data_IF_631886115226
#
_entry.id   IF_631886115226
#
_cell.length_a   1.000
_cell.length_b   1.000
_cell.length_c   1.000
_cell.angle_alpha   90.00
_cell.angle_beta   90.00
_cell.angle_gamma   90.00
#
_symmetry.space_group_name_H-M   'P 1'
#
loop_
_entity.id
_entity.type
_entity.pdbx_description
1 polymer ?
#
# COMPACT_ATOMS: atom_id res chain seq x y z
N UNK A 1 -14.18 15.34 12.66
CA UNK A 1 -12.85 14.88 11.71
C UNK A 1 -12.93 14.63 10.40
N UNK A 2 -12.86 15.92 9.47
CA UNK A 2 -12.47 16.39 8.30
C UNK A 2 -11.89 15.09 7.38
N UNK A 3 -12.39 14.17 6.56
CA UNK A 3 -12.19 12.98 5.74
C UNK A 3 -11.68 14.02 4.27
N UNK A 4 -11.04 14.80 4.15
CA UNK A 4 -10.44 15.10 3.00
C UNK A 4 -10.06 14.11 2.08
N UNK A 5 -10.33 13.72 0.80
CA UNK A 5 -9.34 13.95 -0.30
C UNK A 5 -9.79 12.30 -0.61
N UNK A 6 -10.66 11.66 -1.61
CA UNK A 6 -10.57 10.72 -2.79
C UNK A 6 -9.16 10.12 -3.63
N UNK A 7 -9.00 9.66 -4.04
CA UNK A 7 -7.66 9.85 -4.37
C UNK A 7 -8.40 8.88 -6.09
N UNK A 8 -8.45 9.49 -7.29
CA UNK A 8 -8.96 9.09 -8.49
C UNK A 8 -7.39 7.80 -9.18
N UNK A 9 -8.11 6.93 -9.31
CA UNK A 9 -6.77 6.02 -9.95
C UNK A 9 -7.40 5.88 -11.56
N UNK A 10 -6.26 5.73 -12.42
CA UNK A 10 -6.79 6.05 -14.17
C UNK A 10 -7.40 5.10 -15.02
N UNK A 11 -7.53 5.51 -16.05
CA UNK A 11 -9.09 5.52 -17.22
C UNK A 11 -10.48 4.61 -16.89
N UNK A 12 -10.76 4.35 -16.05
CA UNK A 12 -11.93 3.88 -15.46
C UNK A 12 -12.52 4.16 -14.41
N UNK A 13 -12.53 5.77 -14.33
CA UNK A 13 -12.98 6.52 -12.99
C UNK A 13 -13.27 6.02 -11.75
N UNK A 14 -12.31 4.52 -11.00
CA UNK A 14 -12.57 4.36 -9.86
C UNK A 14 -11.96 4.89 -9.16
N UNK A 15 -12.94 5.60 -8.08
CA UNK A 15 -12.76 6.21 -7.22
C UNK A 15 -12.51 5.32 -6.07
N UNK A 16 -11.35 5.06 -5.32
CA UNK A 16 -11.28 4.45 -4.11
C UNK A 16 -10.76 5.38 -2.57
N UNK A 17 -12.09 4.94 -1.65
CA UNK A 17 -12.57 5.85 -0.55
C UNK A 17 -11.22 6.17 0.56
N UNK A 18 -11.34 6.85 1.10
CA UNK A 18 -10.30 6.47 2.17
C UNK A 18 -9.86 5.87 3.07
N UNK A 19 -10.99 5.20 3.29
CA UNK A 19 -11.36 4.30 4.46
C UNK A 19 -11.00 2.86 4.07
N UNK A 20 -11.31 2.78 2.45
CA UNK A 20 -10.56 1.40 1.47
C UNK A 20 -8.72 1.35 1.41
N UNK A 21 -8.16 2.58 0.93
CA UNK A 21 -6.65 2.93 0.81
C UNK A 21 -6.11 2.85 2.25
N UNK A 22 -6.63 2.83 3.60
CA UNK A 22 -5.67 2.66 4.63
C UNK A 22 -6.51 1.85 5.14
N UNK A 23 -7.12 0.99 5.05
CA UNK A 23 -7.38 -0.60 5.42
C UNK A 23 -6.18 -1.39 4.47
N UNK A 24 -6.53 -1.06 3.32
CA UNK A 24 -5.20 -1.97 2.02
C UNK A 24 -3.88 -1.44 2.72
N UNK A 25 -3.40 -0.20 3.14
CA UNK A 25 -2.62 -0.04 3.50
C UNK A 25 -2.07 -0.75 4.97
N UNK A 26 -2.73 -0.92 6.35
CA UNK A 26 -2.97 -1.34 7.32
C UNK A 26 -2.77 -2.92 7.19
N UNK A 27 -3.26 -3.56 6.27
CA UNK A 27 -3.25 -5.28 5.90
C UNK A 27 -1.67 -5.19 5.04
N UNK A 28 -1.29 -4.29 4.23
CA UNK A 28 0.38 -4.34 3.84
C UNK A 28 1.38 -4.52 4.96
N UNK A 29 0.71 -3.71 6.10
CA UNK A 29 2.19 -3.33 7.11
C UNK A 29 2.34 -4.64 7.84
N UNK A 30 0.73 -5.03 8.14
CA UNK A 30 0.61 -6.50 8.78
C UNK A 30 1.36 -7.72 8.31
N UNK A 31 1.39 -7.60 6.97
CA UNK A 31 1.86 -9.06 5.93
C UNK A 31 3.57 -8.53 6.29
N UNK A 32 3.73 -7.58 5.90
CA UNK A 32 5.47 -7.18 5.84
C UNK A 32 5.93 -7.32 8.11
N UNK A 33 4.97 -7.14 8.80
CA UNK A 33 5.18 -7.42 10.24
C UNK A 33 5.56 -9.02 10.45
N UNK A 34 4.56 -9.70 9.47
CA UNK A 34 4.30 -11.39 9.87
C UNK A 34 5.62 -11.77 8.82
N UNK A 35 6.10 -11.37 7.94
CA UNK A 35 7.24 -12.16 7.12
C UNK A 35 8.59 -11.58 7.56
N UNK A 36 8.84 -10.20 8.37
CA UNK A 36 9.82 -9.80 9.05
C UNK A 36 9.65 -10.25 10.58
N UNK A 37 11.11 -10.39 11.13
CA UNK A 37 11.40 -9.86 12.80
C UNK A 37 11.71 -8.89 13.31
N UNK A 38 11.32 -8.29 14.37
CA UNK A 38 10.83 -6.80 14.95
C UNK A 38 12.21 -6.14 14.75
N UNK A 39 13.30 -6.55 14.96
CA UNK A 39 14.43 -6.33 14.71
C UNK A 39 15.11 -5.90 13.52
N UNK A 40 14.35 -6.64 12.33
CA UNK A 40 14.42 -6.15 10.97
C UNK A 40 13.54 -4.86 10.88
N UNK A 41 12.24 -4.41 11.70
CA UNK A 41 11.36 -3.93 11.20
C UNK A 41 11.84 -2.13 11.50
N UNK A 42 12.33 -1.73 10.38
CA UNK A 42 12.14 -0.21 10.39
C UNK A 42 11.72 0.56 9.61
N UNK A 43 11.22 1.55 9.74
CA UNK A 43 10.86 2.56 8.75
C UNK A 43 10.81 2.76 7.47
N UNK A 44 12.58 2.84 7.17
CA UNK A 44 13.42 2.16 5.87
C UNK A 44 13.13 1.42 4.87
N UNK A 45 12.85 -0.17 6.13
CA UNK A 45 12.96 -1.28 5.43
C UNK A 45 11.32 -1.41 4.68
N UNK A 46 10.44 -0.73 5.76
CA UNK A 46 8.51 -1.11 4.97
C UNK A 46 8.69 0.19 3.99
N UNK A 47 9.45 1.21 3.70
CA UNK A 47 9.59 1.90 2.36
C UNK A 47 10.55 1.11 1.37
N UNK A 48 11.08 0.93 1.50
CA UNK A 48 12.19 -0.10 0.32
C UNK A 48 10.70 -1.31 -0.19
N UNK A 49 10.32 -2.18 0.79
CA UNK A 49 9.35 -2.54 0.33
C UNK A 49 8.33 -2.30 0.00
N UNK A 50 7.80 -1.54 0.11
CA UNK A 50 6.17 -1.16 -0.55
C UNK A 50 6.59 -0.09 -1.61
N UNK A 51 8.19 0.06 -1.84
CA UNK A 51 8.89 0.42 -3.25
C UNK A 51 9.14 -0.44 -4.14
N UNK A 52 9.58 -1.50 -3.47
CA UNK A 52 9.84 -2.98 -4.62
C UNK A 52 8.41 -4.00 -5.06
N UNK A 53 7.22 -3.58 -4.33
CA UNK A 53 5.95 -3.84 -4.55
C UNK A 53 5.34 -2.84 -5.62
N UNK A 54 5.30 -1.16 -5.40
CA UNK A 54 5.22 -0.84 -6.90
C UNK A 54 5.88 -1.28 -8.01
N UNK A 55 6.98 -1.51 -7.49
CA UNK A 55 7.79 -1.98 -9.47
C UNK A 55 7.12 -3.22 -9.54
N UNK A 56 6.88 -4.34 -8.99
CA UNK A 56 6.41 -5.67 -9.43
C UNK A 56 5.09 -5.18 -9.90
N UNK A 57 4.25 -4.80 -9.04
CA UNK A 57 2.72 -4.18 -9.75
C UNK A 57 3.02 -3.19 -11.32
N UNK A 58 4.01 -2.63 -11.26
CA UNK A 58 3.94 -1.74 -12.64
C UNK A 58 4.29 -2.72 -13.88
N UNK A 59 5.34 -3.75 -13.15
CA UNK A 59 5.38 -4.81 -14.15
C UNK A 59 4.86 -5.70 -14.52
N UNK A 60 3.83 -6.12 -13.78
CA UNK A 60 3.15 -7.31 -13.51
C UNK A 60 1.56 -7.00 -14.00
N UNK A 61 1.06 -7.18 -15.08
CA UNK A 61 -0.03 -6.65 -15.71
C UNK A 61 -1.23 -7.08 -14.37
N UNK A 62 -2.03 -6.23 -13.65
CA UNK A 62 -3.30 -6.60 -12.69
C UNK A 62 -3.92 -7.47 -13.88
N UNK A 63 -4.13 -8.68 -13.58
CA UNK A 63 -5.30 -9.65 -14.26
C UNK A 63 -6.77 -8.98 -13.85
#
# INVERSE_FOLDING_TARGET
MNEIGSTRYGNGGTIIPNMERKMAAENAIAAIKKSLSDTQLSYGIVKDILQIADEIAYYSPLQ
#
